data_IF_853665955612
#
_entry.id   IF_853665955612
#
_cell.length_a   1.000
_cell.length_b   1.000
_cell.length_c   1.000
_cell.angle_alpha   90.00
_cell.angle_beta   90.00
_cell.angle_gamma   90.00
#
_symmetry.space_group_name_H-M   'P 1'
#
loop_
_entity.id
_entity.type
_entity.pdbx_description
1 polymer ?
#
# COMPACT_ATOMS: atom_id res chain seq x y z
N UNK A 1 6.64 -6.66 24.40
CA UNK A 1 6.96 -6.37 22.57
C UNK A 1 5.49 -5.77 22.43
N UNK A 2 6.34 -4.40 21.78
CA UNK A 2 5.22 -3.45 21.02
C UNK A 2 5.28 -2.75 19.80
N UNK A 3 4.30 -2.71 19.04
CA UNK A 3 4.35 -2.17 17.68
C UNK A 3 3.15 -1.57 17.31
N UNK A 4 3.71 -0.34 16.34
CA UNK A 4 2.75 0.62 15.82
C UNK A 4 2.37 0.15 14.32
N UNK A 5 1.13 0.36 14.05
CA UNK A 5 0.43 -0.20 12.87
C UNK A 5 0.38 1.42 12.13
N UNK A 6 0.85 1.00 11.02
CA UNK A 6 0.17 2.30 9.80
C UNK A 6 -1.21 2.40 9.61
N UNK A 7 -2.06 2.60 10.35
CA UNK A 7 -3.75 2.84 9.90
C UNK A 7 -4.08 4.04 9.51
N UNK A 8 -4.57 3.80 8.31
CA UNK A 8 -5.39 5.14 7.62
C UNK A 8 -6.76 5.54 8.69
N UNK A 9 -7.20 4.90 9.17
CA UNK A 9 -8.29 5.52 10.32
C UNK A 9 -8.25 5.87 11.43
N UNK A 10 -9.00 6.61 11.99
CA UNK A 10 -8.73 7.59 13.26
C UNK A 10 -9.88 6.31 14.28
N UNK A 11 -9.42 6.24 15.60
CA UNK A 11 -9.89 5.45 16.58
C UNK A 11 -11.70 6.06 16.40
N UNK A 12 -12.02 5.19 16.24
CA UNK A 12 -13.76 4.68 16.36
C UNK A 12 -14.34 5.03 14.57
N UNK A 13 -13.62 5.36 13.97
CA UNK A 13 -13.62 5.24 12.57
C UNK A 13 -13.90 3.86 11.68
N UNK A 14 -14.96 4.13 10.75
CA UNK A 14 -15.33 2.50 10.04
C UNK A 14 -13.49 2.03 9.29
N UNK A 15 -13.55 0.24 9.01
CA UNK A 15 -12.24 0.13 8.80
C UNK A 15 -12.25 0.13 7.09
N UNK A 16 -10.75 0.65 6.97
CA UNK A 16 -10.45 1.09 5.50
C UNK A 16 -9.30 0.08 5.07
N UNK A 17 -9.52 -0.54 3.66
CA UNK A 17 -8.23 -1.09 3.12
C UNK A 17 -7.32 0.01 2.86
N UNK A 18 -6.64 -0.82 2.75
CA UNK A 18 -4.92 -0.09 2.40
C UNK A 18 -5.19 0.52 1.00
N UNK A 19 -3.80 1.28 0.56
CA UNK A 19 -3.29 1.94 -0.41
C UNK A 19 -2.31 0.97 -0.89
N UNK A 20 -3.08 0.98 -2.62
CA UNK A 20 -1.77 0.51 -3.99
C UNK A 20 -1.98 1.44 -4.89
N UNK A 21 -0.78 2.00 -5.03
CA UNK A 21 -1.24 2.91 -6.13
C UNK A 21 -0.36 3.72 -6.61
N UNK A 22 0.21 3.76 -8.40
CA UNK A 22 1.07 4.37 -8.98
C UNK A 22 0.27 5.93 -8.81
N UNK A 23 0.87 6.38 -8.92
CA UNK A 23 0.18 8.23 -9.08
C UNK A 23 0.82 9.08 -10.33
N UNK A 24 1.27 8.05 -11.39
CA UNK A 24 1.38 8.77 -12.79
C UNK A 24 -0.08 9.59 -13.22
N UNK A 25 -0.83 9.42 -12.98
CA UNK A 25 -2.25 10.25 -13.05
C UNK A 25 -2.23 11.74 -12.56
N UNK A 26 -1.37 11.76 -11.61
CA UNK A 26 -0.94 12.84 -10.56
C UNK A 26 0.28 13.51 -11.22
N UNK A 27 0.89 13.10 -12.24
CA UNK A 27 2.17 13.75 -12.50
C UNK A 27 3.43 13.36 -12.18
N UNK A 28 3.38 12.11 -11.26
CA UNK A 28 4.32 11.11 -10.29
C UNK A 28 4.74 10.23 -11.19
N UNK A 29 5.38 10.05 -12.42
CA UNK A 29 5.62 8.75 -12.54
C UNK A 29 6.37 8.63 -12.01
N UNK A 30 6.78 6.92 -11.65
CA UNK A 30 7.55 5.93 -11.24
C UNK A 30 6.97 6.14 -9.39
N UNK A 31 6.39 6.79 -8.74
CA UNK A 31 5.66 6.90 -7.50
C UNK A 31 4.98 6.12 -7.61
N UNK A 32 4.87 4.87 -6.34
CA UNK A 32 3.92 3.85 -6.18
C UNK A 32 3.58 4.05 -4.83
N UNK A 33 3.21 4.25 -4.21
CA UNK A 33 2.47 4.40 -3.33
C UNK A 33 2.08 3.46 -2.24
N UNK A 34 2.10 2.58 -1.27
CA UNK A 34 2.26 2.02 -0.14
C UNK A 34 1.37 2.33 1.40
N UNK A 35 0.27 2.96 1.54
CA UNK A 35 -0.36 3.59 2.71
C UNK A 35 -1.32 2.18 3.50
N UNK A 36 -0.89 2.51 4.59
CA UNK A 36 -2.01 1.83 5.33
C UNK A 36 -1.42 0.33 5.72
N UNK A 37 -0.77 -0.29 4.96
CA UNK A 37 -0.20 -1.73 5.14
C UNK A 37 0.24 -2.20 6.53
N UNK A 38 -1.21 -2.74 7.26
CA UNK A 38 -1.20 -2.59 8.57
C UNK A 38 -1.01 -4.31 8.33
N UNK A 39 -2.35 -5.10 9.86
CA UNK A 39 -2.01 -6.55 9.60
C UNK A 39 -3.64 -7.03 8.09
N UNK A 40 -3.47 -7.81 7.03
CA UNK A 40 -2.38 -8.75 7.22
C UNK A 40 -1.27 -8.71 6.41
N UNK A 41 -0.65 -7.25 6.28
CA UNK A 41 0.28 -7.03 5.25
C UNK A 41 1.88 -7.78 5.11
N UNK A 42 1.96 -8.14 6.59
CA UNK A 42 3.24 -9.23 6.35
C UNK A 42 2.55 -10.69 6.08
N UNK A 43 1.69 -10.99 6.26
CA UNK A 43 1.47 -12.05 5.17
C UNK A 43 1.03 -12.04 3.94
N UNK A 44 0.32 -11.23 3.83
CA UNK A 44 0.24 -10.45 2.43
C UNK A 44 1.44 -9.76 1.41
N UNK A 45 2.35 -10.09 2.25
CA UNK A 45 3.49 -9.37 1.44
C UNK A 45 4.05 -9.92 0.21
N UNK A 46 3.89 -11.44 -0.03
CA UNK A 46 4.42 -11.42 -1.61
C UNK A 46 3.41 -11.39 -2.58
N UNK A 47 1.47 -11.54 -2.22
CA UNK A 47 0.87 -10.68 -3.15
C UNK A 47 1.18 -9.50 -3.72
N UNK A 48 1.80 -8.37 -2.22
CA UNK A 48 1.55 -6.60 -2.51
C UNK A 48 2.68 -6.61 -3.60
N UNK A 49 3.89 -7.37 -3.30
CA UNK A 49 5.14 -7.65 -3.98
C UNK A 49 4.57 -8.02 -5.21
N UNK A 50 4.30 -8.61 -6.13
CA UNK A 50 3.73 -9.36 -7.31
C UNK A 50 2.91 -8.30 -8.21
N UNK A 51 1.90 -7.51 -7.05
CA UNK A 51 1.39 -6.33 -8.17
C UNK A 51 1.98 -5.28 -7.90
N UNK A 52 2.85 -5.29 -7.09
CA UNK A 52 3.99 -3.69 -7.30
C UNK A 52 4.84 -4.46 -8.79
N UNK A 53 5.30 -5.12 -8.56
CA UNK A 53 6.47 -5.35 -10.04
C UNK A 53 5.02 -5.24 -10.92
N UNK A 54 4.44 -5.57 -11.14
CA UNK A 54 3.77 -5.50 -12.50
C UNK A 54 3.36 -3.88 -12.76
N UNK A 55 2.88 -3.32 -11.57
CA UNK A 55 3.27 -1.43 -12.03
C UNK A 55 4.39 -1.20 -12.38
N UNK A 56 5.86 -2.03 -11.62
CA UNK A 56 6.64 -1.61 -12.05
C UNK A 56 7.12 -1.89 -13.74
N UNK A 57 6.34 -2.95 -13.95
CA UNK A 57 7.20 -3.28 -15.88
C UNK A 57 6.43 -2.60 -16.69
N UNK A 58 4.94 -2.11 -16.24
CA UNK A 58 4.23 -1.12 -16.87
C UNK A 58 5.05 -0.12 -17.13
N UNK A 59 6.30 0.55 -16.13
CA UNK A 59 6.87 1.67 -17.39
C UNK A 59 8.19 1.62 -17.44
N UNK A 60 8.71 0.12 -17.10
CA UNK A 60 10.17 -0.29 -18.10
C UNK A 60 9.86 -0.65 -19.69
#
# INVERSE_FOLDING_TARGET
MSGIRAKLQAPGDPVRDFVIRHEEDKGFTGLINLIGIESPGLTASPAIAEMVAGMVDEFF
#
